data_IF_241499479164
#
_entry.id   IF_241499479164
#
_cell.length_a   1.000
_cell.length_b   1.000
_cell.length_c   1.000
_cell.angle_alpha   90.00
_cell.angle_beta   90.00
_cell.angle_gamma   90.00
#
_symmetry.space_group_name_H-M   'P 1'
#
loop_
_entity.id
_entity.type
_entity.pdbx_description
1 polymer ?
#
# COMPACT_ATOMS: atom_id res chain seq x y z
N UNK A 1 13.91 -24.14 3.45
CA UNK A 1 14.66 -22.57 3.13
C UNK A 1 13.52 -21.37 3.59
N UNK A 2 14.09 -20.19 4.37
CA UNK A 2 13.07 -19.78 4.78
C UNK A 2 13.72 -18.10 4.26
N UNK A 3 12.50 -17.30 3.62
CA UNK A 3 13.00 -16.12 3.42
C UNK A 3 12.23 -15.15 3.88
N UNK A 4 13.25 -14.25 4.21
CA UNK A 4 12.89 -12.92 4.71
C UNK A 4 11.92 -12.11 3.90
N UNK A 5 10.68 -11.70 4.25
CA UNK A 5 9.93 -10.64 3.93
C UNK A 5 10.11 -9.23 4.75
N UNK A 6 10.46 -8.16 4.12
CA UNK A 6 10.33 -6.84 4.91
C UNK A 6 9.75 -5.57 4.40
N UNK A 7 9.05 -4.97 5.02
CA UNK A 7 8.34 -3.38 4.75
C UNK A 7 8.23 -2.71 5.93
N UNK A 8 8.21 -1.52 5.03
CA UNK A 8 8.38 -0.55 5.89
C UNK A 8 6.82 0.35 6.63
N UNK A 9 6.63 0.42 7.82
CA UNK A 9 5.56 0.80 8.03
C UNK A 9 5.54 2.39 9.11
N UNK A 10 4.72 3.23 9.35
CA UNK A 10 4.39 3.91 10.06
C UNK A 10 4.56 3.77 11.42
N UNK A 11 5.17 4.45 12.43
CA UNK A 11 5.70 4.29 13.30
C UNK A 11 4.22 3.79 14.67
N UNK A 12 3.06 4.66 14.05
CA UNK A 12 1.80 4.64 14.90
C UNK A 12 0.79 3.41 14.40
N UNK A 13 1.61 2.42 13.17
CA UNK A 13 0.85 1.73 13.05
C UNK A 13 1.42 0.09 13.57
N UNK A 14 2.52 0.36 13.34
CA UNK A 14 3.89 -0.22 14.00
C UNK A 14 3.47 -0.53 15.57
N UNK A 15 3.25 0.74 16.53
CA UNK A 15 2.80 0.21 17.76
C UNK A 15 1.67 -0.28 17.89
N UNK A 16 0.75 0.34 16.81
CA UNK A 16 -0.78 -0.40 17.05
C UNK A 16 -0.70 -2.12 17.02
N UNK A 17 0.11 -2.28 15.53
CA UNK A 17 -0.09 -3.70 15.34
C UNK A 17 0.39 -4.71 16.43
N UNK A 18 1.80 -4.60 16.98
CA UNK A 18 2.57 -4.93 18.01
C UNK A 18 1.50 -4.88 19.20
N UNK A 19 0.62 -3.73 19.71
CA UNK A 19 0.08 -3.96 21.16
C UNK A 19 -1.23 -4.93 20.60
N UNK A 20 -1.71 -4.99 19.35
CA UNK A 20 -2.79 -5.83 18.92
C UNK A 20 -2.33 -7.08 19.19
N UNK A 21 -1.26 -7.70 18.77
CA UNK A 21 -0.88 -8.84 18.34
C UNK A 21 -0.48 -9.95 19.64
N UNK A 22 0.05 -8.66 20.76
CA UNK A 22 0.30 -8.95 22.49
C UNK A 22 -1.15 -9.68 23.21
N UNK A 23 -1.82 -8.53 22.74
CA UNK A 23 -3.21 -8.70 23.08
C UNK A 23 -3.93 -10.31 22.58
N UNK A 24 -3.62 -10.44 21.88
CA UNK A 24 -4.46 -11.74 21.30
C UNK A 24 -3.74 -12.95 21.62
N UNK A 25 -2.11 -12.47 22.57
CA UNK A 25 -1.53 -13.51 23.23
C UNK A 25 -0.24 -14.18 21.67
N UNK A 26 0.10 -13.28 20.95
CA UNK A 26 0.61 -13.83 20.08
C UNK A 26 1.55 -12.96 19.52
N UNK A 27 2.58 -13.32 18.57
CA UNK A 27 3.94 -11.85 18.01
C UNK A 27 3.23 -11.15 16.94
N UNK A 28 4.18 -10.38 15.99
CA UNK A 28 4.37 -9.69 15.36
C UNK A 28 4.32 -10.53 13.95
N UNK A 29 5.51 -11.44 14.15
CA UNK A 29 5.95 -12.17 13.31
C UNK A 29 4.91 -13.55 12.66
N UNK A 30 4.51 -13.91 14.45
CA UNK A 30 3.14 -15.05 13.64
C UNK A 30 1.90 -14.19 12.70
N UNK A 31 1.89 -13.31 14.08
CA UNK A 31 0.78 -12.67 12.62
C UNK A 31 1.03 -12.36 11.44
N UNK A 32 2.04 -12.06 10.77
CA UNK A 32 2.44 -11.89 9.48
C UNK A 32 2.82 -13.35 8.86
N UNK A 33 3.37 -14.47 9.58
CA UNK A 33 2.86 -15.56 8.66
C UNK A 33 1.81 -16.18 8.69
N UNK A 34 0.87 -16.18 9.96
CA UNK A 34 -1.13 -16.50 9.26
C UNK A 34 -1.64 -15.70 8.69
N UNK A 35 -1.30 -13.98 8.28
CA UNK A 35 -1.57 -13.13 7.47
C UNK A 35 -1.02 -13.88 5.92
N UNK A 36 -0.06 -13.87 5.95
CA UNK A 36 0.63 -14.49 4.20
C UNK A 36 -0.47 -15.81 3.69
N UNK A 37 -0.06 -16.89 4.96
CA UNK A 37 -1.20 -18.28 4.70
C UNK A 37 -2.00 -17.73 3.98
N UNK A 38 -3.04 -16.80 5.10
CA UNK A 38 -4.67 -17.11 4.74
C UNK A 38 -4.79 -16.27 3.18
N UNK A 39 -4.05 -14.95 2.71
CA UNK A 39 -3.74 -14.00 1.63
C UNK A 39 -3.90 -15.14 0.46
N UNK A 40 -2.77 -16.68 0.94
CA UNK A 40 -2.29 -17.42 -0.42
C UNK A 40 -3.56 -17.95 -0.62
N UNK A 41 -4.13 -18.51 0.48
CA UNK A 41 -5.16 -19.25 0.59
C UNK A 41 -6.62 -18.83 -0.26
N UNK A 42 -6.56 -17.58 0.20
CA UNK A 42 -7.70 -16.92 -0.38
C UNK A 42 -7.67 -16.45 -1.95
N UNK A 43 -6.39 -16.47 -2.64
CA UNK A 43 -5.64 -16.01 -3.90
C UNK A 43 -5.70 -14.16 -3.70
N UNK A 44 -5.61 -13.88 -2.56
CA UNK A 44 -6.13 -12.36 -2.55
C UNK A 44 -6.20 -12.12 -1.05
N UNK A 45 -6.60 -10.55 -0.67
CA UNK A 45 -7.49 -10.21 0.63
C UNK A 45 -8.63 -10.25 0.14
N UNK A 46 -9.29 -11.43 1.84
CA UNK A 46 -10.77 -11.26 2.43
C UNK A 46 -11.23 -10.38 2.31
N UNK A 47 -11.13 -9.44 1.96
CA UNK A 47 -12.35 -8.08 1.67
C UNK A 47 -11.81 -7.65 0.30
N UNK A 48 -12.95 -6.63 -0.01
CA UNK A 48 -12.40 -5.99 -1.43
C UNK A 48 -11.48 -4.81 -1.30
N UNK A 49 -10.39 -5.10 -1.90
CA UNK A 49 -9.51 -3.94 -2.04
C UNK A 49 -10.01 -2.98 -3.11
N UNK A 50 -11.14 -2.12 -3.39
CA UNK A 50 -11.03 -1.00 -3.84
C UNK A 50 -10.67 -0.07 -3.92
N UNK A 51 -10.28 0.61 -4.75
CA UNK A 51 -9.80 2.65 -4.50
C UNK A 51 -11.19 3.30 -3.63
N UNK A 52 -10.44 4.18 -3.20
CA UNK A 52 -11.86 4.74 -2.29
C UNK A 52 -12.01 5.73 -3.09
N UNK A 53 -13.49 5.72 -3.07
CA UNK A 53 -14.33 6.70 -3.79
C UNK A 53 -12.89 7.85 -4.25
N UNK A 54 -12.44 8.72 -3.30
CA UNK A 54 -11.55 9.61 -3.55
C UNK A 54 -10.42 9.19 -4.46
N UNK A 55 -10.06 8.13 -4.19
CA UNK A 55 -8.83 7.83 -5.19
C UNK A 55 -9.00 7.31 -6.50
N UNK A 56 -10.32 6.72 -6.42
CA UNK A 56 -11.09 6.24 -7.95
C UNK A 56 -11.42 7.67 -8.68
N UNK A 57 -11.90 9.09 -8.37
CA UNK A 57 -11.89 10.17 -8.83
C UNK A 57 -11.09 10.54 -9.37
N UNK A 58 -9.55 10.62 -8.24
CA UNK A 58 -8.37 11.39 -8.60
C UNK A 58 -7.38 10.05 -9.20
N UNK A 59 -7.35 8.84 -8.93
CA UNK A 59 -6.29 8.46 -9.87
C UNK A 59 -7.08 7.34 -11.19
N UNK A 60 -7.77 7.93 -11.72
CA UNK A 60 -8.07 7.33 -13.43
C UNK A 60 -6.90 6.84 -14.15
N UNK A 61 -6.63 5.52 -14.41
CA UNK A 61 -5.79 5.49 -15.23
C UNK A 61 -5.41 6.10 -16.80
N UNK A 62 -4.54 6.92 -16.97
CA UNK A 62 -4.43 7.72 -18.31
C UNK A 62 -5.22 6.61 -19.48
N UNK A 63 -6.47 6.98 -20.04
CA UNK A 63 -6.66 6.52 -21.35
C UNK A 63 -5.48 6.26 -22.80
N UNK A 64 -4.65 7.00 -22.58
CA UNK A 64 -3.20 6.67 -23.73
C UNK A 64 -2.26 7.07 -23.01
N UNK A 65 -0.89 6.34 -23.18
CA UNK A 65 0.51 6.80 -23.26
C UNK A 65 0.73 8.32 -23.22
N UNK A 66 -0.05 8.96 -24.71
CA UNK A 66 0.06 10.42 -24.98
C UNK A 66 -0.59 11.43 -23.74
N UNK A 67 -1.35 11.19 -23.73
CA UNK A 67 -2.30 11.55 -22.12
C UNK A 67 -1.35 11.55 -20.78
N UNK A 68 -0.64 10.43 -20.30
CA UNK A 68 0.24 10.27 -19.37
C UNK A 68 1.75 11.37 -19.43
N UNK A 69 1.89 11.10 -21.06
CA UNK A 69 3.07 11.62 -21.58
C UNK A 69 3.32 13.23 -20.68
N UNK A 70 2.02 13.86 -21.58
CA UNK A 70 1.28 15.35 -21.43
C UNK A 70 0.99 15.93 -19.77
N UNK A 71 0.64 14.67 -18.85
CA UNK A 71 0.40 15.25 -17.80
C UNK A 71 1.82 15.17 -17.09
N UNK A 72 2.29 14.23 -17.55
CA UNK A 72 4.24 14.19 -16.54
C UNK A 72 4.68 15.58 -17.05
N UNK A 73 4.80 16.00 -18.32
CA UNK A 73 5.59 17.36 -18.59
C UNK A 73 4.77 18.30 -18.06
N UNK A 74 3.39 18.46 -17.63
CA UNK A 74 2.74 19.49 -17.36
C UNK A 74 3.31 19.42 -15.61
N UNK A 75 3.29 18.16 -14.94
CA UNK A 75 3.34 18.47 -13.29
C UNK A 75 5.13 18.50 -13.49
N UNK A 76 6.01 18.20 -14.81
CA UNK A 76 7.54 19.02 -14.46
C UNK A 76 7.62 20.62 -13.97
N UNK A 77 6.87 20.64 -15.05
CA UNK A 77 6.91 22.16 -15.60
C UNK A 77 7.08 22.52 -14.13
N UNK A 78 5.78 22.56 -13.94
CA UNK A 78 4.79 23.19 -12.42
C UNK A 78 5.73 22.92 -10.93
N UNK A 79 6.80 21.77 -11.08
CA UNK A 79 7.30 21.54 -10.11
C UNK A 79 8.68 22.78 -9.85
N UNK A 80 9.13 22.69 -11.16
CA UNK A 80 9.69 23.77 -11.56
C UNK A 80 9.91 25.05 -11.26
N UNK A 81 8.23 25.73 -11.34
CA UNK A 81 8.07 26.67 -11.18
C UNK A 81 8.11 27.19 -9.58
N UNK A 82 7.77 26.04 -8.79
CA UNK A 82 7.86 25.91 -7.27
C UNK A 82 9.08 26.37 -6.58
N UNK A 83 10.05 25.97 -7.31
CA UNK A 83 10.94 25.76 -6.59
C UNK A 83 11.91 27.11 -6.95
N UNK A 84 11.32 28.04 -7.69
CA UNK A 84 12.09 29.01 -7.79
C UNK A 84 11.83 30.11 -7.07
#
# INVERSE_FOLDING_TARGET
MSIQIATRVDDDQAAMFKETARRLGTTPSDVLRMFISAFNEHRGFPYDVRLTRETQENAMPFDSEHEATEYASRLALRLSDETR
#
